data_IF_258131430093
#
_entry.id   IF_258131430093
#
_cell.length_a   1.000
_cell.length_b   1.000
_cell.length_c   1.000
_cell.angle_alpha   90.00
_cell.angle_beta   90.00
_cell.angle_gamma   90.00
#
_symmetry.space_group_name_H-M   'P 1'
#
loop_
_entity.id
_entity.type
_entity.pdbx_description
1 polymer ?
#
# COMPACT_ATOMS: atom_id res chain seq x y z
N UNK A 1 -13.86 -13.66 11.46
CA UNK A 1 -13.88 -12.45 10.78
C UNK A 1 -12.83 -11.71 10.56
N UNK A 2 -12.05 -10.99 9.84
CA UNK A 2 -10.79 -10.25 9.59
C UNK A 2 -11.80 -9.00 10.20
N UNK A 3 -10.46 -8.12 10.94
CA UNK A 3 -10.79 -6.90 11.62
C UNK A 3 -11.35 -6.10 10.46
N UNK A 4 -11.51 -4.85 10.71
CA UNK A 4 -11.60 -3.69 9.95
C UNK A 4 -10.09 -2.94 9.38
N UNK A 5 -8.72 -3.25 10.62
CA UNK A 5 -7.78 -2.84 9.63
C UNK A 5 -7.22 -3.84 9.23
N UNK A 6 -7.72 -5.10 9.09
CA UNK A 6 -7.20 -6.47 8.05
C UNK A 6 -7.32 -6.16 7.22
N UNK A 7 -9.22 -5.69 6.60
CA UNK A 7 -9.79 -5.81 5.66
C UNK A 7 -9.61 -4.64 5.28
N UNK A 8 -9.10 -3.66 5.38
CA UNK A 8 -8.48 -2.30 4.75
C UNK A 8 -7.17 -2.25 4.19
N UNK A 9 -6.43 -3.25 5.05
CA UNK A 9 -4.79 -3.17 4.46
C UNK A 9 -5.41 -4.58 3.34
N UNK A 10 -5.96 -5.36 3.20
CA UNK A 10 -6.32 -6.82 2.20
C UNK A 10 -6.53 -6.28 1.09
N UNK A 11 -7.42 -4.72 0.92
CA UNK A 11 -8.37 -3.66 0.14
C UNK A 11 -7.33 -2.98 -0.99
N UNK A 12 -6.11 -2.70 0.26
CA UNK A 12 -5.35 -2.16 -0.19
C UNK A 12 -4.34 -2.70 -0.86
N UNK A 13 -3.56 -3.70 -0.25
CA UNK A 13 -2.71 -5.06 -1.75
C UNK A 13 -3.51 -5.08 -2.13
N UNK A 14 -5.03 -5.46 -2.81
CA UNK A 14 -5.49 -6.41 -3.69
C UNK A 14 -5.81 -4.58 -4.58
N UNK A 15 -5.80 -3.68 -4.55
CA UNK A 15 -5.76 -2.38 -4.77
C UNK A 15 -4.58 -2.35 -5.85
N UNK A 16 -3.27 -2.37 -4.95
CA UNK A 16 -2.32 -2.50 -5.66
C UNK A 16 -1.61 -3.24 -6.66
N UNK A 17 -2.51 -4.77 -6.54
CA UNK A 17 -2.47 -5.87 -7.55
C UNK A 17 -2.88 -5.43 -8.93
N UNK A 18 -3.79 -4.76 -8.90
CA UNK A 18 -4.28 -4.21 -10.12
C UNK A 18 -2.93 -3.59 -11.22
N UNK A 19 -2.05 -3.51 -10.71
CA UNK A 19 -0.60 -2.78 -10.92
C UNK A 19 -0.25 -4.11 -12.06
N UNK A 20 -0.08 -3.37 -13.33
CA UNK A 20 0.34 -5.18 -14.03
C UNK A 20 1.63 -5.22 -14.20
N UNK A 21 2.15 -6.69 -14.43
CA UNK A 21 3.45 -7.16 -14.04
C UNK A 21 4.60 -6.95 -12.83
N UNK A 22 4.28 -6.43 -11.74
CA UNK A 22 4.71 -5.90 -10.75
C UNK A 22 4.32 -6.99 -10.01
N UNK A 23 5.07 -7.91 -8.81
CA UNK A 23 4.80 -8.46 -7.65
C UNK A 23 4.46 -7.42 -6.92
N UNK A 24 3.23 -7.79 -5.82
CA UNK A 24 2.79 -6.73 -4.41
C UNK A 24 2.87 -8.26 -3.20
N UNK A 25 3.60 -8.20 -2.54
CA UNK A 25 3.93 -8.53 -1.27
C UNK A 25 3.57 -7.91 -0.29
N UNK A 26 3.18 -8.69 0.77
CA UNK A 26 2.61 -8.04 1.97
C UNK A 26 3.54 -8.47 3.74
N UNK A 27 3.99 -7.86 3.73
CA UNK A 27 4.77 -7.89 5.15
C UNK A 27 5.66 -8.96 5.13
N UNK A 28 6.43 -9.59 4.14
CA UNK A 28 7.29 -10.43 3.69
C UNK A 28 8.73 -9.42 3.75
N UNK A 29 9.52 -10.51 3.94
CA UNK A 29 11.40 -10.31 4.03
C UNK A 29 11.55 -9.54 2.94
N UNK A 30 12.15 -8.69 2.20
CA UNK A 30 13.33 -8.63 0.95
C UNK A 30 13.34 -9.99 0.85
N UNK A 31 13.07 -10.39 -0.48
CA UNK A 31 13.65 -11.53 -1.52
C UNK A 31 15.03 -11.51 -1.45
N UNK A 32 15.47 -12.44 -1.71
CA UNK A 32 17.16 -12.78 -1.65
C UNK A 32 17.49 -12.24 -3.60
N UNK A 33 16.48 -12.81 -4.46
CA UNK A 33 16.40 -12.51 -5.83
C UNK A 33 14.82 -11.47 -5.96
N UNK A 34 15.53 -10.27 -6.43
CA UNK A 34 14.66 -9.00 -7.22
C UNK A 34 14.36 -9.88 -8.27
N UNK A 35 13.22 -9.97 -8.79
CA UNK A 35 12.36 -10.17 -10.55
C UNK A 35 12.98 -8.81 -11.20
N UNK A 36 13.50 -9.03 -12.56
CA UNK A 36 13.77 -8.35 -13.45
C UNK A 36 12.76 -6.81 -13.38
N UNK A 37 11.52 -7.23 -13.19
CA UNK A 37 10.37 -6.55 -13.28
C UNK A 37 10.43 -5.64 -12.08
N UNK A 38 11.04 -5.68 -11.47
CA UNK A 38 10.93 -5.05 -9.63
C UNK A 38 9.95 -5.83 -9.07
N UNK A 39 9.88 -4.86 -7.25
CA UNK A 39 8.74 -5.63 -6.89
C UNK A 39 8.15 -4.52 -5.81
N UNK A 40 7.25 -4.83 -5.26
CA UNK A 40 6.86 -4.12 -3.84
C UNK A 40 6.41 -4.64 -2.82
N UNK A 41 6.44 -4.36 -1.22
CA UNK A 41 6.39 -4.75 -0.56
C UNK A 41 5.30 -3.90 0.48
N UNK A 42 3.98 -4.50 0.64
CA UNK A 42 3.24 -3.59 1.53
C UNK A 42 3.85 -3.80 3.21
N UNK A 43 4.15 -2.88 3.67
CA UNK A 43 4.69 -2.98 4.92
C UNK A 43 3.02 -2.49 5.61
N UNK A 44 2.46 -3.28 6.74
CA UNK A 44 1.52 -2.83 7.57
C UNK A 44 1.45 -1.90 8.03
N UNK A 45 2.84 -1.51 8.98
CA UNK A 45 2.69 -0.47 9.62
C UNK A 45 1.88 -0.57 10.90
N UNK A 46 1.70 0.23 11.98
CA UNK A 46 0.94 0.07 13.30
C UNK A 46 -0.09 1.19 13.35
N UNK A 47 -1.08 1.25 13.44
CA UNK A 47 -2.30 2.20 13.61
C UNK A 47 -2.31 3.14 14.64
N UNK A 48 -1.70 2.66 15.85
CA UNK A 48 -1.14 3.93 17.04
C UNK A 48 -2.67 3.94 17.99
N UNK A 49 -2.46 4.52 19.03
CA UNK A 49 -3.81 5.25 19.78
C UNK A 49 -4.23 6.20 18.80
N UNK A 50 -5.42 5.95 19.26
CA UNK A 50 -6.96 6.77 17.96
C UNK A 50 -7.31 8.03 18.62
N UNK A 51 -7.46 8.90 17.54
CA UNK A 51 -7.93 10.15 17.91
C UNK A 51 -9.19 10.47 18.52
N UNK A 52 -9.63 10.92 19.73
CA UNK A 52 -11.09 10.81 20.11
C UNK A 52 -11.88 11.98 20.21
N UNK A 53 -13.39 12.07 19.20
CA UNK A 53 -14.19 13.24 19.49
C UNK A 53 -14.91 12.91 20.57
N UNK A 54 -15.68 13.71 21.18
CA UNK A 54 -16.49 13.53 22.61
C UNK A 54 -18.12 13.72 22.09
N UNK A 55 -18.29 14.63 21.03
CA UNK A 55 -20.15 14.77 20.89
C UNK A 55 -19.89 15.00 19.82
N UNK A 56 -20.38 13.69 18.99
CA UNK A 56 -21.08 12.39 19.92
C UNK A 56 -19.57 11.43 20.00
N UNK A 57 -19.75 10.84 21.17
CA UNK A 57 -18.35 9.88 21.18
C UNK A 57 -17.65 9.29 20.02
N UNK A 58 -16.92 8.90 19.09
CA UNK A 58 -16.17 9.10 18.09
C UNK A 58 -14.35 8.76 18.15
N UNK A 59 -14.27 7.52 17.83
CA UNK A 59 -12.59 6.50 17.67
C UNK A 59 -12.04 7.13 15.75
N UNK A 60 -11.28 7.80 15.86
CA UNK A 60 -10.32 7.94 14.54
C UNK A 60 -9.17 7.27 14.87
N UNK A 61 -8.97 6.46 13.73
CA UNK A 61 -7.02 5.83 13.21
C UNK A 61 -6.64 6.56 12.48
N UNK A 62 -5.74 6.81 12.71
CA UNK A 62 -4.80 7.17 11.27
C UNK A 62 -3.81 6.10 11.32
N UNK A 63 -3.79 5.42 10.50
CA UNK A 63 -3.28 4.05 9.87
C UNK A 63 -2.68 4.38 8.83
N UNK A 64 -1.10 4.52 8.94
CA UNK A 64 0.11 4.46 8.00
C UNK A 64 0.46 3.35 7.86
N UNK A 65 0.27 2.94 6.05
CA UNK A 65 1.31 1.77 5.81
C UNK A 65 2.64 2.17 4.93
N UNK A 66 3.10 1.70 4.76
CA UNK A 66 4.43 2.14 3.91
C UNK A 66 4.63 1.31 3.15
N UNK A 67 4.78 1.86 1.57
CA UNK A 67 5.22 0.40 0.34
C UNK A 67 6.82 0.72 -0.09
N UNK A 68 7.32 -0.38 0.56
CA UNK A 68 8.72 -0.34 -0.27
C UNK A 68 8.67 -0.66 -1.75
N UNK A 69 9.04 -0.12 -2.48
CA UNK A 69 9.13 -0.12 -3.88
C UNK A 69 10.91 -0.61 -4.84
N UNK A 70 10.87 -1.64 -4.81
CA UNK A 70 12.25 -1.94 -5.49
C UNK A 70 12.33 -2.03 -7.23
N UNK A 71 13.28 -1.70 -7.81
CA UNK A 71 13.72 -1.78 -9.44
C UNK A 71 14.98 -2.03 -9.29
N UNK A 72 14.70 -2.89 -9.98
CA UNK A 72 16.47 -3.71 -10.65
C UNK A 72 16.70 -3.33 -11.98
N UNK A 73 17.41 -2.56 -12.58
CA UNK A 73 18.27 -1.99 -13.70
C UNK A 73 19.61 -1.37 -13.52
N UNK A 74 19.77 -1.84 -14.94
CA UNK A 74 21.63 -1.29 -15.48
C UNK A 74 21.64 0.23 -15.70
N UNK A 75 20.40 0.08 -16.54
CA UNK A 75 20.84 1.77 -17.31
C UNK A 75 19.11 2.37 -17.20
N UNK A 76 18.15 1.87 -16.49
CA UNK A 76 16.41 3.06 -16.79
C UNK A 76 15.92 2.88 -15.39
N UNK A 77 16.67 2.68 -14.10
CA UNK A 77 16.25 2.64 -12.83
C UNK A 77 15.84 3.46 -12.27
N UNK A 78 16.09 4.84 -12.45
CA UNK A 78 15.16 6.03 -11.71
C UNK A 78 13.62 6.43 -12.52
N UNK A 79 14.15 6.02 -13.98
CA UNK A 79 12.66 5.97 -15.19
C UNK A 79 11.85 4.75 -14.89
N UNK A 80 12.62 3.63 -14.51
CA UNK A 80 11.24 2.59 -14.17
C UNK A 80 10.58 3.11 -12.75
N UNK A 81 11.56 3.41 -11.76
CA UNK A 81 10.87 3.92 -10.34
C UNK A 81 9.85 4.95 -10.20
N UNK A 82 9.92 5.95 -11.41
CA UNK A 82 9.42 7.18 -11.68
C UNK A 82 7.92 6.96 -12.21
N UNK A 83 8.04 5.67 -13.19
CA UNK A 83 6.98 5.22 -13.45
C UNK A 83 5.95 4.32 -12.94
N UNK A 84 6.53 3.48 -11.64
CA UNK A 84 6.03 2.79 -10.78
C UNK A 84 5.29 3.51 -9.93
N UNK A 85 6.04 4.86 -9.57
CA UNK A 85 5.40 5.52 -8.42
C UNK A 85 3.94 6.33 -9.11
N UNK A 86 4.00 6.60 -10.34
CA UNK A 86 3.14 7.10 -11.13
C UNK A 86 1.79 5.90 -11.11
N UNK A 87 2.05 5.03 -11.34
CA UNK A 87 1.25 4.14 -11.38
C UNK A 87 0.52 3.98 -10.20
N UNK A 88 1.26 3.65 -9.21
CA UNK A 88 0.68 3.58 -7.59
C UNK A 88 -0.37 4.78 -7.46
N UNK A 89 0.31 6.10 -7.75
CA UNK A 89 -0.43 7.09 -7.41
C UNK A 89 -1.87 7.26 -8.62
N UNK A 90 -1.61 6.80 -9.65
CA UNK A 90 -2.61 6.68 -10.30
C UNK A 90 -3.89 5.67 -9.77
N UNK A 91 -3.69 4.36 -9.35
CA UNK A 91 -4.39 3.19 -8.78
C UNK A 91 -5.01 3.96 -7.68
N UNK A 92 -4.18 4.12 -6.38
CA UNK A 92 -4.77 4.65 -5.29
C UNK A 92 -5.72 6.06 -5.52
N UNK A 93 -5.34 6.80 -6.43
CA UNK A 93 -6.69 7.84 -6.90
C UNK A 93 -7.47 7.52 -7.42
N UNK A 94 -7.58 6.41 -8.43
CA UNK A 94 -8.82 5.60 -8.81
C UNK A 94 -9.79 5.20 -7.87
N UNK A 95 -9.36 4.61 -6.60
CA UNK A 95 -10.16 4.28 -5.50
C UNK A 95 -9.52 4.76 -4.06
N UNK A 96 -9.40 5.98 -3.81
CA UNK A 96 -8.88 6.28 -2.39
C UNK A 96 -9.40 6.04 -1.20
N UNK A 97 -10.93 5.53 -1.07
CA UNK A 97 -11.71 5.41 0.03
C UNK A 97 -11.42 3.70 0.05
N UNK A 98 -10.95 2.93 -0.84
CA UNK A 98 -10.96 1.65 -0.93
C UNK A 98 -12.24 0.72 -0.70
N UNK A 99 -13.04 1.47 -1.79
CA UNK A 99 -14.57 1.29 -1.64
C UNK A 99 -15.42 2.06 -0.29
N UNK A 100 -14.93 2.50 0.10
CA UNK A 100 -15.75 2.92 1.01
C UNK A 100 -14.98 2.11 2.65
N UNK A 101 -14.09 1.67 2.75
CA UNK A 101 -13.62 1.06 3.81
C UNK A 101 -12.83 1.93 4.58
N UNK A 102 -12.46 2.67 3.89
CA UNK A 102 -11.50 4.31 5.01
C UNK A 102 -11.75 5.50 4.47
N UNK A 103 -11.40 6.36 5.49
CA UNK A 103 -11.40 7.94 4.73
C UNK A 103 -10.03 8.04 4.79
N UNK A 104 -9.95 9.12 3.47
CA UNK A 104 -8.50 9.49 2.74
C UNK A 104 -8.17 10.97 2.64
#
# INVERSE_FOLDING_TARGET
MPTTRETILTALADLLRTIPHVPVLRGEVLPERIPPVGLMILRDGAPGEPGVTLSPLTYHFQHRAELEVIVQSASNRDSLFDALSAQVGAVITADRTLRGLCDW
#
